data_IF_118032560393
#
_entry.id   IF_118032560393
#
_cell.length_a   1.000
_cell.length_b   1.000
_cell.length_c   1.000
_cell.angle_alpha   90.00
_cell.angle_beta   90.00
_cell.angle_gamma   90.00
#
_symmetry.space_group_name_H-M   'P 1'
#
loop_
_entity.id
_entity.type
_entity.pdbx_description
1 polymer ?
#
# COMPACT_ATOMS: atom_id res chain seq x y z
N UNK A 1 -4.23 -23.66 7.73
CA UNK A 1 -4.27 -22.51 8.62
C UNK A 1 -3.82 -21.58 7.01
N UNK A 2 -4.77 -20.59 6.73
CA UNK A 2 -5.28 -19.61 5.82
C UNK A 2 -5.39 -18.46 5.98
N UNK A 3 -4.71 -17.90 4.92
CA UNK A 3 -4.32 -16.29 4.86
C UNK A 3 -5.98 -16.13 4.83
N UNK A 4 -6.22 -14.87 5.90
CA UNK A 4 -7.70 -13.84 5.55
C UNK A 4 -8.03 -13.53 3.89
N UNK A 5 -9.29 -14.16 3.80
CA UNK A 5 -10.18 -13.35 2.50
C UNK A 5 -9.66 -12.01 2.52
N UNK A 6 -10.22 -11.30 3.02
CA UNK A 6 -10.31 -9.90 3.04
C UNK A 6 -8.89 -9.17 3.74
N UNK A 7 -7.65 -9.87 3.97
CA UNK A 7 -6.61 -9.59 4.67
C UNK A 7 -5.61 -8.60 3.12
N UNK A 8 -5.49 -7.29 3.71
CA UNK A 8 -4.63 -6.25 3.02
C UNK A 8 -3.59 -7.10 2.35
N UNK A 9 -2.66 -6.97 0.73
CA UNK A 9 -1.62 -7.52 0.44
C UNK A 9 -0.66 -6.74 0.38
N UNK A 10 -0.23 -6.17 1.47
CA UNK A 10 0.53 -4.67 1.79
C UNK A 10 2.44 -5.31 1.39
N UNK A 11 2.90 -4.94 0.26
CA UNK A 11 3.88 -5.23 -0.59
C UNK A 11 5.22 -4.03 -0.55
N UNK A 12 6.19 -4.39 -0.12
CA UNK A 12 7.39 -3.81 -1.02
C UNK A 12 8.74 -4.64 -1.41
N UNK A 13 9.83 -3.60 -1.79
CA UNK A 13 10.70 -4.22 -2.33
C UNK A 13 11.70 -3.54 -1.78
N UNK A 14 13.30 -4.65 -1.39
CA UNK A 14 14.11 -3.86 -0.88
C UNK A 14 15.20 -4.16 -1.54
N UNK A 15 16.60 -3.85 -1.53
CA UNK A 15 17.77 -3.78 -2.35
C UNK A 15 17.80 -5.22 -2.50
N UNK A 16 18.69 -5.56 -3.61
CA UNK A 16 18.74 -6.79 -4.35
C UNK A 16 17.42 -7.69 -4.68
N UNK A 17 16.44 -6.87 -4.82
CA UNK A 17 15.42 -7.84 -5.40
C UNK A 17 14.90 -8.03 -4.82
N UNK A 18 14.75 -8.00 -3.40
CA UNK A 18 14.60 -8.95 -2.42
C UNK A 18 12.46 -8.18 -2.16
N UNK A 19 11.93 -8.70 -2.39
CA UNK A 19 10.42 -8.77 -2.25
C UNK A 19 9.54 -9.37 -0.52
N UNK A 20 9.32 -8.15 -0.55
CA UNK A 20 8.10 -8.76 0.94
C UNK A 20 6.87 -8.40 0.64
N UNK A 21 5.84 -9.02 1.21
CA UNK A 21 4.61 -8.99 1.21
C UNK A 21 4.10 -9.92 2.87
N UNK A 22 3.09 -8.51 3.38
CA UNK A 22 2.39 -8.26 4.25
C UNK A 22 0.95 -9.16 4.27
N UNK A 23 0.34 -10.13 5.26
CA UNK A 23 -0.78 -10.75 5.28
C UNK A 23 -1.41 -10.84 6.73
N UNK A 24 -3.05 -10.93 6.92
CA UNK A 24 -3.14 -11.23 8.38
C UNK A 24 -3.64 -13.13 7.93
N UNK A 25 -3.30 -13.81 9.23
CA UNK A 25 -4.21 -14.99 9.00
C UNK A 25 -4.39 -14.98 10.46
N UNK A 26 -6.06 -15.27 10.71
CA UNK A 26 -6.79 -14.39 12.12
C UNK A 26 -6.58 -13.31 12.59
N UNK A 27 -5.87 -13.18 13.65
CA UNK A 27 -5.38 -11.99 14.24
C UNK A 27 -3.58 -11.81 14.12
N UNK A 28 -3.26 -12.74 13.43
CA UNK A 28 -1.91 -12.61 13.73
C UNK A 28 -1.09 -11.67 12.21
N UNK A 29 -0.41 -11.08 12.36
CA UNK A 29 0.43 -10.52 10.82
C UNK A 29 1.43 -11.02 10.58
N UNK A 30 2.05 -11.26 9.32
CA UNK A 30 3.02 -12.12 9.03
C UNK A 30 3.75 -11.71 7.73
N UNK A 31 4.26 -12.56 7.92
CA UNK A 31 5.39 -11.73 5.93
C UNK A 31 6.02 -12.95 5.35
N UNK A 32 5.59 -12.85 3.68
CA UNK A 32 6.12 -13.68 2.62
C UNK A 32 7.23 -12.93 2.39
N UNK A 33 8.50 -13.68 2.46
CA UNK A 33 9.68 -12.78 1.59
C UNK A 33 9.88 -13.59 0.36
N UNK A 34 10.54 -13.23 -0.64
CA UNK A 34 11.23 -13.79 -1.99
C UNK A 34 12.26 -13.23 -2.19
N UNK A 35 13.76 -13.91 -1.59
CA UNK A 35 15.11 -13.09 -1.63
C UNK A 35 15.48 -13.07 -3.17
N UNK A 36 15.06 -13.50 -4.13
CA UNK A 36 15.26 -13.83 -5.40
C UNK A 36 13.76 -12.90 -6.83
N UNK A 37 13.57 -11.76 -6.27
CA UNK A 37 12.86 -10.69 -7.34
C UNK A 37 11.55 -11.72 -7.69
N UNK A 38 10.91 -12.75 -6.42
CA UNK A 38 10.05 -13.23 -6.96
C UNK A 38 9.95 -14.41 -7.34
N UNK A 39 10.51 -15.19 -7.55
CA UNK A 39 10.48 -17.20 -8.17
C UNK A 39 10.09 -17.92 -6.83
N UNK A 40 11.00 -17.96 -5.53
CA UNK A 40 10.54 -18.22 -4.59
C UNK A 40 10.12 -17.58 -3.89
N UNK A 41 9.11 -17.65 -2.79
CA UNK A 41 8.63 -17.50 -1.60
C UNK A 41 8.33 -18.25 -0.22
N UNK A 42 8.99 -17.89 0.67
CA UNK A 42 8.72 -18.29 2.02
C UNK A 42 8.04 -17.62 2.70
N UNK A 43 6.81 -18.20 3.78
CA UNK A 43 6.09 -17.32 4.45
C UNK A 43 7.42 -17.27 5.97
N UNK A 44 7.35 -16.15 7.01
CA UNK A 44 8.31 -16.54 7.53
C UNK A 44 7.71 -17.08 9.09
N UNK A 45 8.67 -17.76 9.97
CA UNK A 45 7.86 -17.96 11.15
C UNK A 45 7.47 -16.79 12.09
N UNK A 46 8.01 -15.68 11.78
CA UNK A 46 8.15 -14.52 13.04
C UNK A 46 6.64 -14.14 12.85
N UNK A 47 5.63 -14.20 14.04
CA UNK A 47 4.67 -13.10 14.24
C UNK A 47 5.18 -12.00 13.85
N UNK A 48 4.75 -11.13 13.47
CA UNK A 48 5.38 -9.63 14.01
C UNK A 48 4.20 -9.05 14.51
N UNK A 49 2.84 -9.40 14.39
CA UNK A 49 1.34 -8.80 15.40
C UNK A 49 0.72 -10.07 15.92
N UNK A 50 -0.08 -9.81 17.15
CA UNK A 50 -0.83 -10.29 17.47
C UNK A 50 -2.51 -9.75 17.69
N UNK A 51 -2.27 -8.86 17.29
CA UNK A 51 -3.80 -7.85 17.25
C UNK A 51 -4.34 -7.59 16.20
N UNK A 52 -4.35 -7.89 15.12
CA UNK A 52 -4.40 -7.83 13.98
C UNK A 52 -6.30 -7.66 14.43
N UNK A 53 -7.06 -6.94 13.50
CA UNK A 53 -8.75 -6.91 13.68
C UNK A 53 -9.22 -8.16 12.52
N UNK A 54 -9.54 -8.71 13.53
CA UNK A 54 -10.39 -10.20 12.89
C UNK A 54 -11.39 -10.65 11.60
N UNK A 55 -11.78 -9.35 11.16
CA UNK A 55 -12.05 -8.67 9.70
C UNK A 55 -11.28 -8.28 8.52
N UNK A 56 -10.21 -8.45 9.29
CA UNK A 56 -9.13 -7.92 8.40
C UNK A 56 -8.65 -6.24 8.57
N UNK A 57 -7.31 -6.08 8.97
CA UNK A 57 -6.70 -5.32 9.20
C UNK A 57 -6.37 -4.32 8.52
N UNK A 58 -6.47 -2.96 8.21
CA UNK A 58 -6.18 -2.15 6.66
C UNK A 58 -4.71 -2.24 7.03
N UNK A 59 -3.73 -2.44 5.77
CA UNK A 59 -1.93 -2.30 6.58
C UNK A 59 -1.78 -1.99 5.24
N UNK A 60 -0.53 -1.46 5.26
CA UNK A 60 0.70 -0.48 4.08
C UNK A 60 1.83 -0.58 4.80
N UNK A 61 3.11 -0.58 3.65
CA UNK A 61 3.84 -1.04 4.03
C UNK A 61 5.03 -0.16 3.49
N UNK A 62 6.34 0.32 3.54
CA UNK A 62 7.57 1.11 2.66
C UNK A 62 8.57 0.55 3.61
N UNK A 63 9.54 0.88 2.69
CA UNK A 63 11.15 0.35 2.43
C UNK A 63 11.69 1.48 2.42
N UNK A 64 12.75 2.33 3.69
CA UNK A 64 13.62 3.25 3.79
C UNK A 64 15.21 2.66 3.71
N UNK A 65 15.79 3.26 2.81
CA UNK A 65 17.18 2.98 2.33
C UNK A 65 18.15 3.83 3.50
N UNK A 66 17.95 4.74 3.92
CA UNK A 66 18.79 5.27 5.58
C UNK A 66 17.30 5.60 6.94
N UNK A 67 17.19 5.31 7.44
CA UNK A 67 16.48 5.09 8.63
C UNK A 67 17.59 5.94 9.72
N UNK A 68 16.91 7.10 9.66
CA UNK A 68 18.01 7.89 10.87
C UNK A 68 17.29 7.54 12.45
N UNK A 69 16.47 7.49 12.13
CA UNK A 69 15.94 6.67 13.88
C UNK A 69 16.51 5.12 14.23
N UNK A 70 17.37 4.92 12.88
CA UNK A 70 18.23 3.59 13.40
C UNK A 70 19.29 3.49 12.87
N UNK A 71 20.51 4.45 13.27
CA UNK A 71 21.74 4.58 12.65
C UNK A 71 22.31 4.69 10.85
N UNK A 72 20.96 4.80 10.18
CA UNK A 72 21.09 4.81 9.02
C UNK A 72 20.86 3.77 7.76
N UNK A 73 20.59 2.21 8.88
CA UNK A 73 20.41 1.04 8.66
C UNK A 73 19.17 1.23 7.34
N UNK A 74 18.98 -0.01 6.72
CA UNK A 74 17.79 -0.02 5.89
C UNK A 74 16.46 -0.73 6.75
N UNK A 75 15.76 -0.08 6.98
CA UNK A 75 14.28 -0.50 7.50
C UNK A 75 12.96 -0.38 6.68
N UNK A 76 12.31 -1.28 7.64
CA UNK A 76 10.76 -1.66 6.68
C UNK A 76 9.91 -1.47 7.56
N UNK A 77 9.05 -0.56 7.01
CA UNK A 77 7.64 -0.59 8.11
C UNK A 77 6.58 -0.69 7.52
N UNK A 78 5.61 -0.90 9.01
CA UNK A 78 4.55 -1.60 8.30
C UNK A 78 3.60 -1.08 9.27
N UNK A 79 2.43 -0.15 8.55
CA UNK A 79 1.31 0.43 9.41
C UNK A 79 0.31 -0.34 9.30
N UNK A 80 -0.48 -0.21 10.25
CA UNK A 80 -1.69 -1.50 10.00
C UNK A 80 -2.64 -1.01 11.39
N UNK A 81 -4.14 -0.81 11.21
CA UNK A 81 -5.39 -0.49 12.28
C UNK A 81 -5.13 -1.76 12.92
N UNK A 82 -5.32 -1.84 13.87
CA UNK A 82 -5.40 -3.22 15.56
C UNK A 82 -6.79 -3.37 15.39
N UNK A 83 -6.99 -4.59 16.08
CA UNK A 83 -8.72 -4.51 16.48
C UNK A 83 -9.26 -3.42 17.49
N UNK A 84 -8.11 -2.63 17.90
CA UNK A 84 -8.99 -2.01 18.68
C UNK A 84 -8.90 0.00 18.35
N UNK A 85 -9.23 -0.59 17.02
CA UNK A 85 -9.01 0.37 15.88
C UNK A 85 -7.61 1.76 16.40
N UNK A 86 -6.89 1.33 16.46
CA UNK A 86 -5.43 1.94 16.73
C UNK A 86 -4.28 2.00 15.70
N UNK A 87 -4.02 2.77 15.22
CA UNK A 87 -3.12 3.19 14.11
C UNK A 87 -1.80 2.13 14.61
N UNK A 88 -0.99 1.04 14.26
CA UNK A 88 0.28 0.88 14.92
C UNK A 88 1.45 0.67 13.59
N UNK A 89 2.47 0.62 14.10
CA UNK A 89 3.82 0.85 13.29
C UNK A 89 4.39 -0.74 13.91
N UNK A 90 4.96 -1.23 13.17
CA UNK A 90 6.11 -2.18 13.60
C UNK A 90 7.46 -1.66 12.24
N UNK A 91 8.36 -1.95 13.03
CA UNK A 91 9.70 -1.84 11.82
C UNK A 91 10.34 -3.16 11.84
N UNK A 92 10.75 -3.88 10.85
CA UNK A 92 11.83 -4.70 10.71
C UNK A 92 12.75 -3.85 10.47
N UNK A 93 13.94 -4.09 11.14
CA UNK A 93 15.52 -3.69 10.57
C UNK A 93 16.30 -4.76 10.54
N UNK A 94 16.92 -4.01 9.44
CA UNK A 94 17.27 -5.38 7.78
C UNK A 94 19.00 -5.39 8.43
N UNK A 95 19.31 -5.74 9.67
CA UNK A 95 20.84 -6.01 9.79
C UNK A 95 20.94 -7.15 10.23
N UNK A 96 22.15 -7.92 8.74
CA UNK A 96 22.47 -9.06 8.95
C UNK A 96 21.67 -9.98 8.64
N UNK A 97 21.22 -11.69 8.53
CA UNK A 97 20.51 -12.58 8.08
C UNK A 97 19.08 -12.73 8.73
N UNK A 98 19.00 -11.99 10.40
CA UNK A 98 17.89 -11.91 11.53
C UNK A 98 17.64 -10.92 11.21
N UNK A 99 16.48 -10.48 10.76
CA UNK A 99 16.06 -9.58 10.87
C UNK A 99 15.26 -9.62 12.04
N UNK A 100 14.79 -7.68 13.28
CA UNK A 100 14.28 -7.99 14.34
C UNK A 100 13.23 -6.85 14.07
N UNK A 101 12.34 -7.17 14.31
CA UNK A 101 10.91 -6.62 14.59
C UNK A 101 10.87 -5.59 15.59
N UNK A 102 10.76 -4.59 15.82
CA UNK A 102 10.35 -3.77 16.79
C UNK A 102 8.87 -2.80 16.89
N UNK A 103 8.37 -2.30 17.91
CA UNK A 103 7.36 -1.94 18.12
C UNK A 103 8.01 -0.45 18.01
N UNK A 104 7.21 0.71 17.41
CA UNK A 104 7.64 1.83 17.31
C UNK A 104 6.67 2.83 18.24
N UNK A 105 6.89 3.55 18.73
CA UNK A 105 6.12 4.56 19.66
C UNK A 105 5.18 5.75 18.61
N UNK A 106 4.23 5.47 18.43
CA UNK A 106 2.98 6.17 17.78
C UNK A 106 2.86 7.16 18.70
N UNK A 107 2.29 8.48 19.06
CA UNK A 107 1.76 9.69 19.60
C UNK A 107 0.20 9.12 19.32
N UNK A 108 -0.44 9.69 20.76
CA UNK A 108 -2.05 9.09 20.66
C UNK A 108 -2.65 9.66 19.66
N UNK A 109 -2.81 11.37 19.21
CA UNK A 109 -3.26 11.89 18.52
C UNK A 109 -3.17 10.96 16.96
N UNK A 110 -1.87 10.31 16.74
CA UNK A 110 -2.10 9.60 15.54
C UNK A 110 -2.28 8.20 15.61
N UNK A 111 -2.07 7.84 16.69
CA UNK A 111 -2.95 6.50 17.01
C UNK A 111 -4.04 6.46 16.71
N UNK A 112 -4.82 7.00 17.42
CA UNK A 112 -6.24 7.27 17.19
C UNK A 112 -6.80 8.39 16.55
N UNK A 113 -6.12 8.39 15.06
CA UNK A 113 -6.65 9.71 14.08
C UNK A 113 -7.37 9.03 13.39
N UNK A 114 -7.25 7.68 12.62
CA UNK A 114 -8.16 6.70 11.51
C UNK A 114 -9.16 6.40 11.81
N UNK A 115 -10.34 6.70 10.63
CA UNK A 115 -11.62 5.88 10.77
C UNK A 115 -11.71 4.70 10.47
N UNK A 116 -12.92 4.30 11.40
CA UNK A 116 -13.17 2.57 11.90
C UNK A 116 -13.05 1.72 10.23
N UNK A 117 -13.15 2.35 9.34
CA UNK A 117 -12.68 1.68 8.28
C UNK A 117 -11.95 2.06 7.12
N UNK A 118 -10.89 2.75 7.42
CA UNK A 118 -9.95 4.22 7.10
C UNK A 118 -9.08 2.97 6.40
N UNK A 119 -8.62 3.13 4.67
CA UNK A 119 -7.51 2.23 4.29
C UNK A 119 -6.40 3.58 4.59
N UNK A 120 -5.16 2.57 5.13
CA UNK A 120 -3.78 3.16 4.54
C UNK A 120 -3.54 2.51 3.26
N UNK A 121 -2.17 3.97 3.14
CA UNK A 121 -1.14 3.85 2.10
C UNK A 121 -0.35 4.45 2.23
N UNK A 122 0.71 4.49 2.18
CA UNK A 122 2.03 5.03 2.16
C UNK A 122 3.72 4.89 1.78
N UNK A 123 4.34 5.58 1.68
CA UNK A 123 5.48 5.55 0.74
C UNK A 123 6.74 6.28 1.95
N UNK A 124 7.83 6.13 0.82
CA UNK A 124 9.25 6.81 1.46
C UNK A 124 10.34 7.57 0.52
N UNK A 125 10.33 8.39 1.09
CA UNK A 125 11.42 9.31 -0.14
C UNK A 125 13.10 8.91 0.37
N UNK A 126 13.67 8.00 -0.83
CA UNK A 126 14.70 6.96 -0.97
C UNK A 126 15.74 7.77 -2.01
N UNK A 127 15.92 9.10 -1.84
CA UNK A 127 16.51 9.63 -2.35
C UNK A 127 17.37 10.77 -1.60
N UNK A 128 19.20 10.53 -2.44
CA UNK A 128 20.16 11.71 -1.81
C UNK A 128 19.86 13.12 -2.10
N UNK A 129 19.34 13.41 -2.75
CA UNK A 129 19.05 14.72 -3.64
C UNK A 129 17.40 14.80 -4.06
N UNK A 130 16.70 15.95 -3.93
CA UNK A 130 15.69 16.76 -4.15
C UNK A 130 14.58 17.62 -2.56
N UNK A 131 13.78 17.43 -2.69
CA UNK A 131 12.72 18.65 -2.50
C UNK A 131 12.65 17.79 -0.41
N UNK A 132 13.01 16.34 -0.14
CA UNK A 132 13.09 16.08 1.31
C UNK A 132 14.39 15.54 1.61
N UNK A 133 14.72 15.57 2.77
CA UNK A 133 15.83 14.51 3.02
C UNK A 133 15.62 12.71 2.83
N UNK A 134 16.93 12.21 2.77
CA UNK A 134 17.10 11.03 2.45
C UNK A 134 15.90 9.81 3.70
N UNK A 135 14.74 9.30 4.06
CA UNK A 135 14.25 8.50 4.87
C UNK A 135 13.62 9.16 5.58
N UNK A 136 12.58 10.03 4.83
CA UNK A 136 11.24 10.75 5.26
C UNK A 136 10.38 9.91 4.89
N UNK A 137 9.19 9.99 4.74
CA UNK A 137 8.35 9.35 5.36
C UNK A 137 6.64 9.65 5.09
N UNK A 138 5.71 8.92 4.84
CA UNK A 138 4.50 9.60 4.51
C UNK A 138 3.61 8.35 4.54
N UNK A 139 2.08 8.57 5.61
CA UNK A 139 1.21 7.60 5.80
C UNK A 139 -0.03 8.45 5.36
N UNK A 140 -1.50 7.72 4.98
CA UNK A 140 -1.87 8.49 4.62
C UNK A 140 -3.40 7.60 5.07
N UNK A 141 -4.46 7.94 5.55
CA UNK A 141 -5.84 7.60 6.00
C UNK A 141 -6.81 8.37 6.19
N UNK A 142 -8.02 8.02 5.79
CA UNK A 142 -9.00 8.98 6.19
C UNK A 142 -9.89 9.13 7.81
N UNK A 143 -10.00 10.12 8.08
CA UNK A 143 -10.45 10.68 9.39
C UNK A 143 -11.62 11.62 9.07
N UNK A 144 -12.22 11.58 10.37
CA UNK A 144 -13.16 12.48 10.72
C UNK A 144 -13.23 14.09 11.24
N UNK A 145 -12.66 15.12 10.54
CA UNK A 145 -12.56 16.59 11.30
C UNK A 145 -13.48 17.57 11.33
N UNK A 146 -13.69 17.77 12.28
CA UNK A 146 -14.70 18.68 12.60
C UNK A 146 -16.02 18.53 11.57
N UNK A 147 -16.52 17.16 11.94
CA UNK A 147 -17.67 16.77 11.13
C UNK A 147 -17.39 16.49 9.72
N UNK A 148 -16.75 16.52 9.30
CA UNK A 148 -16.09 16.55 7.70
C UNK A 148 -15.00 15.12 7.37
N UNK A 149 -15.78 14.72 6.73
CA UNK A 149 -14.14 13.38 6.36
C UNK A 149 -13.41 13.84 5.35
N UNK A 150 -11.98 13.69 5.25
CA UNK A 150 -11.38 13.44 4.34
C UNK A 150 -9.93 13.08 4.48
N UNK A 151 -8.92 13.04 3.77
CA UNK A 151 -7.64 12.52 3.72
C UNK A 151 -6.47 13.40 4.80
N UNK A 152 -6.17 12.62 5.80
CA UNK A 152 -5.12 12.88 6.31
C UNK A 152 -4.08 12.29 6.05
N UNK A 153 -2.83 13.31 6.34
CA UNK A 153 -1.55 12.72 6.16
C UNK A 153 -0.63 12.69 7.69
N UNK A 154 0.12 11.95 7.87
CA UNK A 154 1.15 11.66 9.08
C UNK A 154 2.54 11.35 8.03
N UNK A 155 3.43 12.55 7.87
CA UNK A 155 4.70 12.88 7.52
C UNK A 155 5.96 12.67 8.86
N UNK A 156 6.91 12.05 8.98
CA UNK A 156 8.00 12.56 9.69
C UNK A 156 9.40 12.24 8.39
N UNK A 157 10.27 13.33 9.10
CA UNK A 157 11.96 13.67 8.72
C UNK A 157 11.94 12.67 9.30
N UNK A 158 13.69 12.10 8.62
CA UNK A 158 14.63 11.55 9.54
C UNK A 158 14.78 12.35 11.14
N UNK A 159 14.51 11.53 12.56
CA UNK A 159 14.44 11.97 13.58
C UNK A 159 13.60 12.77 14.18
N UNK A 160 12.51 13.19 13.55
CA UNK A 160 11.30 14.03 13.90
C UNK A 160 10.59 12.91 14.26
N UNK A 161 9.37 13.12 15.39
CA UNK A 161 8.18 12.82 15.64
C UNK A 161 7.44 12.63 13.82
N UNK A 162 6.53 12.13 14.35
CA UNK A 162 4.73 12.09 13.00
C UNK A 162 4.48 13.45 13.16
N UNK A 163 4.45 13.84 12.12
CA UNK A 163 3.45 15.35 12.22
C UNK A 163 2.29 14.98 11.59
N UNK A 164 0.84 15.68 11.80
CA UNK A 164 -0.41 15.07 10.99
C UNK A 164 -1.29 16.35 10.46
N UNK A 165 -1.51 16.43 9.28
CA UNK A 165 -2.11 17.57 8.44
C UNK A 165 -2.99 16.68 7.80
N UNK A 166 -4.39 17.85 8.00
CA UNK A 166 -5.62 17.25 6.93
C UNK A 166 -5.23 17.67 5.60
N UNK A 167 -4.97 17.09 4.48
CA UNK A 167 -4.50 17.67 3.30
C UNK A 167 -5.48 17.69 1.95
N UNK A 168 -6.53 16.52 2.47
CA UNK A 168 -7.78 16.58 1.17
C UNK A 168 -8.73 16.65 2.17
N UNK A 169 -9.48 18.08 2.84
CA UNK A 169 -10.53 18.47 3.16
C UNK A 169 -11.62 18.27 2.70
N UNK A 170 -12.88 17.43 2.47
CA UNK A 170 -13.37 17.06 1.83
C UNK A 170 -14.74 17.76 1.95
N UNK A 171 -15.93 17.94 1.43
CA UNK A 171 -17.15 17.66 1.67
C UNK A 171 -17.46 16.47 2.04
N UNK A 172 -18.80 16.51 2.66
CA UNK A 172 -19.52 15.59 3.24
C UNK A 172 -20.18 15.12 2.31
N UNK A 173 -19.40 13.60 1.86
CA UNK A 173 -20.07 12.84 0.69
C UNK A 173 -19.66 13.12 -0.98
N UNK A 174 -18.36 13.10 -0.85
CA UNK A 174 -16.96 13.39 -1.91
C UNK A 174 -16.43 12.23 -1.77
N UNK A 175 -15.36 11.24 -0.93
CA UNK A 175 -14.82 10.26 -0.76
C UNK A 175 -15.96 9.11 -0.34
N UNK A 176 -15.78 8.03 -1.06
CA UNK A 176 -16.59 7.00 -0.63
C UNK A 176 -15.84 5.98 0.41
N UNK A 177 -16.62 5.97 1.60
CA UNK A 177 -16.21 5.52 2.50
C UNK A 177 -15.96 4.17 2.95
N UNK A 178 -14.63 4.31 3.03
CA UNK A 178 -13.67 2.58 2.88
C UNK A 178 -13.17 2.50 2.16
N UNK A 179 -13.15 3.74 0.95
CA UNK A 179 -12.56 3.43 -0.32
C UNK A 179 -10.86 2.74 -0.27
N UNK A 180 -9.86 1.52 -1.24
CA UNK A 180 -9.00 1.89 -0.89
C UNK A 180 -8.37 3.33 -1.58
N UNK A 181 -7.37 3.31 -0.84
CA UNK A 181 -5.68 4.59 -0.63
C UNK A 181 -4.85 3.65 -1.63
N UNK A 182 -4.16 4.43 -2.78
CA UNK A 182 -2.84 4.19 -2.93
C UNK A 182 -2.11 5.13 -3.34
N UNK A 183 -0.65 5.53 -3.18
CA UNK A 183 0.00 6.61 -3.45
C UNK A 183 1.14 6.06 -4.15
N UNK A 184 2.11 7.44 -4.93
CA UNK A 184 3.33 7.06 -5.05
C UNK A 184 3.82 8.20 -5.32
N UNK A 185 5.21 8.29 -4.61
CA UNK A 185 6.05 9.50 -4.54
C UNK A 185 7.51 9.74 -5.44
N UNK A 186 7.52 10.58 -6.16
CA UNK A 186 8.51 10.99 -7.02
C UNK A 186 9.04 12.64 -6.71
N UNK A 187 10.26 12.46 -6.41
CA UNK A 187 11.31 13.72 -6.47
C UNK A 187 10.07 15.00 -5.99
N UNK A 188 9.18 15.01 -5.23
CA UNK A 188 8.41 16.13 -4.50
C UNK A 188 6.63 16.24 -5.38
N UNK A 189 6.83 14.74 -6.03
CA UNK A 189 5.56 14.54 -6.65
C UNK A 189 4.62 13.65 -6.01
N UNK A 190 3.36 13.94 -5.70
CA UNK A 190 3.05 12.47 -4.93
C UNK A 190 1.56 12.36 -5.29
N UNK A 191 1.42 11.31 -5.83
CA UNK A 191 -0.10 11.10 -6.66
C UNK A 191 -0.80 10.03 -5.65
N UNK A 192 -1.98 10.48 -5.49
CA UNK A 192 -2.86 9.72 -4.66
C UNK A 192 -4.37 9.72 -4.98
N UNK A 193 -4.31 7.96 -5.12
CA UNK A 193 -5.57 7.47 -6.06
C UNK A 193 -6.74 6.88 -5.20
N UNK A 194 -8.02 7.40 -5.05
CA UNK A 194 -9.27 6.64 -4.28
C UNK A 194 -10.49 6.89 -5.12
N UNK A 195 -11.79 6.27 -5.00
CA UNK A 195 -12.94 6.15 -4.97
C UNK A 195 -13.63 6.83 -4.83
N UNK A 196 -14.17 7.84 -5.53
CA UNK A 196 -15.43 8.94 -4.64
C UNK A 196 -16.63 8.31 -4.59
N UNK A 197 -17.57 8.79 -4.20
CA UNK A 197 -19.03 8.28 -4.13
C UNK A 197 -19.84 8.18 -5.26
N UNK A 198 -18.96 9.26 -5.94
CA UNK A 198 -20.16 8.89 -7.72
C UNK A 198 -19.24 7.12 -8.69
N UNK A 199 -18.34 6.54 -7.59
CA UNK A 199 -17.86 5.77 -8.23
C UNK A 199 -16.81 5.46 -9.15
N UNK A 200 -15.95 6.60 -9.24
CA UNK A 200 -15.05 7.17 -10.89
C UNK A 200 -13.94 6.94 -9.50
N UNK A 201 -12.50 6.56 -10.34
CA UNK A 201 -11.48 6.59 -9.22
C UNK A 201 -10.93 8.60 -9.67
N UNK A 202 -10.66 8.81 -8.96
CA UNK A 202 -10.06 10.35 -9.13
C UNK A 202 -8.40 9.91 -8.85
N UNK A 203 -7.58 11.49 -9.14
CA UNK A 203 -5.98 11.63 -8.65
C UNK A 203 -6.30 12.81 -8.54
N UNK A 204 -5.44 12.67 -7.15
CA UNK A 204 -4.84 13.94 -6.53
C UNK A 204 -3.77 13.78 -6.54
N UNK A 205 -2.99 15.57 -6.61
CA UNK A 205 -1.63 15.50 -6.85
C UNK A 205 -1.20 16.61 -5.83
N UNK A 206 0.14 16.30 -5.36
CA UNK A 206 0.93 17.31 -4.20
C UNK A 206 2.27 17.87 -5.37
N UNK A 207 2.12 18.94 -5.35
CA UNK A 207 2.76 19.57 -6.54
C UNK A 207 3.41 20.94 -5.58
N UNK A 208 4.75 20.89 -4.94
CA UNK A 208 4.82 22.60 -4.60
C UNK A 208 4.69 22.66 -3.34
N UNK A 209 4.34 21.62 -2.38
CA UNK A 209 3.41 21.27 -1.01
C UNK A 209 1.96 21.69 -1.34
N UNK A 210 1.39 21.82 -2.40
CA UNK A 210 -0.33 22.01 -2.63
C UNK A 210 -0.78 20.82 -3.34
N UNK A 211 -1.91 20.49 -2.66
CA UNK A 211 -2.61 19.52 -3.57
C UNK A 211 -3.95 19.79 -4.52
N UNK A 212 -3.92 19.55 -5.16
CA UNK A 212 -4.60 19.88 -6.74
C UNK A 212 -5.75 18.43 -7.22
N UNK A 213 -6.93 18.69 -7.14
CA UNK A 213 -7.19 17.93 -7.58
C UNK A 213 -7.24 17.81 -9.19
N UNK A 214 -6.91 16.64 -9.77
CA UNK A 214 -6.60 16.34 -11.33
C UNK A 214 -8.25 15.81 -11.94
N UNK A 215 -9.15 15.53 -11.35
CA UNK A 215 -10.24 15.12 -11.98
C UNK A 215 -10.72 13.41 -12.36
N UNK A 216 -11.33 13.05 -12.48
CA UNK A 216 -11.49 11.68 -12.72
C UNK A 216 -10.44 10.67 -13.64
N UNK A 217 -9.49 9.98 -13.14
CA UNK A 217 -8.71 9.12 -13.96
C UNK A 217 -9.41 7.83 -14.26
N UNK A 218 -10.44 7.14 -13.61
CA UNK A 218 -11.18 6.05 -14.18
C UNK A 218 -12.60 6.03 -14.05
N UNK A 219 -13.40 6.04 -15.35
CA UNK A 219 -14.94 6.67 -15.18
C UNK A 219 -15.61 5.86 -14.49
N UNK A 220 -16.82 5.78 -14.00
CA UNK A 220 -17.48 5.44 -12.98
C UNK A 220 -18.26 3.52 -13.63
N UNK A 221 -18.51 4.03 -15.26
CA UNK A 221 -19.18 2.72 -15.50
C UNK A 221 -17.69 1.79 -16.19
N UNK A 222 -16.58 1.83 -16.17
CA UNK A 222 -15.50 0.99 -16.86
C UNK A 222 -15.13 0.47 -14.95
N UNK A 223 -15.41 0.90 -13.89
CA UNK A 223 -14.63 0.40 -12.09
C UNK A 223 -16.47 -0.38 -11.38
N UNK A 224 -15.95 -1.18 -10.56
CA UNK A 224 -16.55 -2.04 -9.71
C UNK A 224 -16.93 -1.02 -8.61
N UNK A 225 -17.87 -0.29 -7.45
CA UNK A 225 -18.20 0.01 -6.47
C UNK A 225 -17.06 -0.59 -5.37
N UNK A 226 -16.44 0.34 -4.58
CA UNK A 226 -16.06 -0.60 -3.58
C UNK A 226 -14.57 -1.43 -4.05
N UNK A 227 -13.85 -1.42 -5.36
CA UNK A 227 -13.22 -1.65 -5.69
C UNK A 227 -11.76 -1.55 -4.78
N UNK A 228 -10.74 -2.33 -4.82
CA UNK A 228 -9.64 -2.41 -4.34
C UNK A 228 -8.90 -2.12 -5.44
N UNK A 229 -7.84 -0.80 -4.99
CA UNK A 229 -6.74 -0.19 -6.00
C UNK A 229 -5.52 -0.62 -5.57
N UNK A 230 -4.47 -0.31 -6.03
CA UNK A 230 -3.12 -0.71 -5.94
C UNK A 230 -2.26 0.27 -6.93
N UNK A 231 -1.43 0.89 -6.36
CA UNK A 231 -0.65 1.47 -7.49
C UNK A 231 1.27 1.40 -7.39
N UNK A 232 2.01 1.49 -8.22
CA UNK A 232 2.93 1.74 -7.98
C UNK A 232 3.64 2.29 -9.57
N UNK A 233 5.15 2.80 -9.16
CA UNK A 233 5.62 3.65 -10.11
C UNK A 233 6.87 3.45 -10.75
N UNK A 234 7.42 2.64 -11.94
CA UNK A 234 8.58 1.82 -12.35
C UNK A 234 9.92 3.35 -12.53
N UNK A 235 10.66 2.62 -12.18
CA UNK A 235 12.01 3.67 -12.39
C UNK A 235 12.09 4.62 -13.62
N UNK A 236 11.10 4.23 -14.85
CA UNK A 236 11.43 5.34 -15.78
C UNK A 236 10.41 6.71 -15.42
N UNK A 237 9.68 6.29 -14.40
CA UNK A 237 8.74 7.84 -14.14
C UNK A 237 7.00 7.14 -14.45
N UNK A 238 6.84 6.26 -14.48
CA UNK A 238 5.79 5.74 -15.50
C UNK A 238 4.76 5.13 -14.29
N UNK A 239 3.88 5.52 -13.96
CA UNK A 239 2.71 5.32 -12.76
C UNK A 239 1.57 4.00 -13.52
N UNK A 240 1.62 2.78 -13.00
CA UNK A 240 0.73 1.74 -12.34
C UNK A 240 -0.13 2.28 -12.04
N UNK A 241 -1.69 1.56 -12.13
CA UNK A 241 -2.88 2.05 -11.57
C UNK A 241 -3.28 0.61 -11.60
N UNK A 242 -3.52 0.14 -10.54
CA UNK A 242 -4.62 -1.20 -10.69
C UNK A 242 -6.19 -1.20 -10.05
N UNK A 243 -7.09 -1.67 -10.49
CA UNK A 243 -8.27 -2.00 -10.06
C UNK A 243 -9.18 -2.94 -10.55
N UNK A 244 -10.87 -3.27 -10.19
CA UNK A 244 -11.19 -4.48 -10.73
C UNK A 244 -12.52 -3.33 -11.87
N UNK A 245 -12.01 -4.21 -12.71
CA UNK A 245 -13.78 -3.22 -13.53
C UNK A 245 -14.76 -4.32 -13.33
N UNK A 246 -15.94 -3.67 -14.01
CA UNK A 246 -17.15 -4.26 -14.02
C UNK A 246 -17.53 -5.58 -14.26
N UNK A 247 -16.90 -5.85 -15.55
CA UNK A 247 -16.71 -7.71 -15.60
C UNK A 247 -15.97 -8.56 -14.67
N UNK A 248 -15.87 -7.95 -13.44
CA UNK A 248 -14.67 -8.66 -12.57
C UNK A 248 -13.65 -9.23 -12.72
N UNK A 249 -13.15 -8.24 -14.06
CA UNK A 249 -11.36 -8.58 -14.28
C UNK A 249 -10.38 -7.36 -13.65
N UNK A 250 -9.19 -7.92 -13.23
CA UNK A 250 -8.21 -6.56 -12.68
C UNK A 250 -7.84 -6.31 -13.41
N UNK A 251 -7.44 -4.58 -13.83
CA UNK A 251 -7.51 -4.04 -15.31
C UNK A 251 -5.95 -3.19 -14.52
N UNK A 252 -4.90 -3.45 -15.08
CA UNK A 252 -4.23 -2.77 -15.18
C UNK A 252 -4.20 -0.67 -16.23
N UNK A 253 -3.73 -0.45 -15.31
CA UNK A 253 -3.86 1.30 -16.57
C UNK A 253 -2.19 2.23 -16.11
N UNK A 254 -1.88 2.37 -17.42
CA UNK A 254 -0.29 2.84 -17.21
C UNK A 254 -1.06 4.70 -17.85
N UNK A 255 -0.92 5.50 -16.80
CA UNK A 255 -0.48 6.56 -16.62
C UNK A 255 -1.87 7.34 -17.22
N UNK A 256 -2.73 6.79 -17.10
CA UNK A 256 -4.17 7.41 -17.15
C UNK A 256 -4.24 6.87 -19.09
N UNK A 257 -3.34 6.29 -19.58
CA UNK A 257 -3.60 6.50 -21.20
C UNK A 257 -3.77 4.78 -21.98
N UNK A 258 -2.97 3.88 -21.17
CA UNK A 258 -3.30 2.25 -21.82
C UNK A 258 -4.01 1.48 -20.53
N UNK A 259 -5.29 0.85 -20.96
CA UNK A 259 -5.56 -0.18 -20.16
C UNK A 259 -5.55 -1.53 -20.58
N UNK A 260 -5.47 -2.33 -19.52
CA UNK A 260 -5.18 -3.75 -20.25
C UNK A 260 -5.78 -4.86 -19.03
N UNK A 261 -6.86 -5.73 -19.50
CA UNK A 261 -7.69 -6.36 -18.85
C UNK A 261 -6.48 -7.45 -18.50
N UNK A 262 -6.80 -8.08 -17.28
CA UNK A 262 -5.39 -9.39 -16.89
C UNK A 262 -6.10 -10.55 -16.69
N UNK A 263 -6.66 -10.62 -15.27
CA UNK A 263 -6.88 -11.87 -14.37
C UNK A 263 -8.44 -11.63 -14.25
N UNK A 264 -9.26 -12.49 -13.78
CA UNK A 264 -10.00 -12.72 -12.73
C UNK A 264 -10.19 -12.30 -11.83
N UNK A 265 -10.97 -11.63 -10.83
CA UNK A 265 -10.77 -11.01 -9.65
C UNK A 265 -11.52 -11.90 -8.69
N UNK A 266 -10.65 -12.29 -7.62
CA UNK A 266 -11.50 -12.95 -6.52
C UNK A 266 -12.08 -12.07 -5.78
N UNK A 267 -13.65 -12.19 -5.56
CA UNK A 267 -14.39 -11.07 -4.83
C UNK A 267 -14.38 -10.60 -3.48
N UNK A 268 -14.20 -9.52 -3.21
CA UNK A 268 -13.36 -9.44 -1.54
C UNK A 268 -12.20 -9.92 -1.19
N UNK A 269 -11.38 -9.91 -2.00
CA UNK A 269 -10.37 -9.80 -1.81
C UNK A 269 -9.23 -8.16 -2.25
N UNK A 270 -8.20 -8.75 -1.68
CA UNK A 270 -7.09 -6.95 -2.09
C UNK A 270 -6.46 -7.29 -3.14
N UNK A 271 -5.30 -5.95 -3.63
CA UNK A 271 -4.67 -5.93 -4.51
C UNK A 271 -3.54 -5.52 -3.79
N UNK A 272 -1.78 -5.93 -4.19
CA UNK A 272 -0.82 -5.28 -3.75
C UNK A 272 -0.26 -5.33 -4.51
N UNK A 273 1.05 -4.29 -5.27
CA UNK A 273 1.91 -4.32 -6.58
C UNK A 273 3.13 -3.37 -5.53
N UNK A 274 4.54 -4.06 -6.29
CA UNK A 274 5.53 -3.22 -6.26
C UNK A 274 5.90 -3.57 -7.56
N UNK A 275 7.47 -2.57 -7.44
CA UNK A 275 7.89 -2.66 -8.67
C UNK A 275 9.70 -2.12 -8.30
N UNK A 276 10.51 -3.04 -8.92
CA UNK A 276 11.94 -3.32 -8.76
C UNK A 276 12.29 -3.33 -10.02
N UNK A 277 12.75 -1.63 -10.55
CA UNK A 277 13.70 -1.01 -12.09
C UNK A 277 12.22 -0.72 -12.56
N UNK A 278 11.84 -1.89 -13.74
CA UNK A 278 10.90 -1.25 -14.81
C UNK A 278 9.91 -3.19 -14.66
N UNK A 279 10.41 -4.06 -13.40
CA UNK A 279 9.46 -4.97 -13.44
C UNK A 279 8.84 -5.18 -12.70
N UNK A 280 7.16 -5.22 -12.64
CA UNK A 280 6.27 -4.88 -12.16
C UNK A 280 5.38 -6.21 -10.89
N UNK A 281 5.48 -6.39 -10.30
CA UNK A 281 4.80 -7.75 -9.36
C UNK A 281 3.47 -7.51 -8.99
N UNK A 282 2.14 -7.57 -9.57
CA UNK A 282 0.82 -7.61 -8.83
C UNK A 282 0.51 -9.10 -7.77
N UNK A 283 0.03 -8.62 -6.68
CA UNK A 283 -0.36 -9.60 -5.70
C UNK A 283 -1.53 -9.75 -5.94
N UNK A 284 -2.61 -10.64 -5.63
CA UNK A 284 -3.73 -11.07 -6.06
C UNK A 284 -3.88 -12.53 -5.56
N UNK A 285 -5.25 -12.60 -5.12
CA UNK A 285 -6.01 -13.79 -5.01
C UNK A 285 -6.31 -14.77 -5.96
N UNK A 286 -6.04 -16.01 -6.39
CA UNK A 286 -6.22 -16.71 -7.69
C UNK A 286 -7.56 -17.50 -7.38
N UNK A 287 -8.28 -17.56 -8.40
CA UNK A 287 -9.42 -18.63 -8.43
C UNK A 287 -9.26 -20.25 -8.66
N UNK A 288 -7.81 -20.14 -8.83
CA UNK A 288 -7.46 -21.54 -9.06
C UNK A 288 -6.53 -21.63 -8.90
N UNK A 289 -5.64 -21.99 -8.15
CA UNK A 289 -6.42 -23.02 -6.73
C UNK A 289 -7.17 -22.20 -6.35
N UNK A 290 -8.40 -22.40 -5.39
CA UNK A 290 -9.23 -21.27 -4.93
C UNK A 290 -8.56 -20.50 -3.75
N UNK A 291 -8.13 -19.57 -3.39
CA UNK A 291 -7.83 -18.68 -2.25
C UNK A 291 -6.55 -19.07 -1.55
N UNK A 292 -5.33 -19.05 -3.12
CA UNK A 292 -4.14 -19.21 -3.29
C UNK A 292 -3.78 -17.55 -3.23
N UNK A 293 -2.61 -16.95 -2.82
CA UNK A 293 -1.76 -15.37 -3.16
C UNK A 293 -1.40 -15.57 -4.02
N UNK A 294 -1.16 -15.47 -5.31
CA UNK A 294 -0.32 -15.93 -6.60
C UNK A 294 0.26 -14.61 -6.85
N UNK A 295 1.51 -14.50 -8.01
CA UNK A 295 2.14 -13.52 -8.38
C UNK A 295 1.22 -13.16 -10.35
N UNK A 296 1.42 -12.07 -10.35
CA UNK A 296 1.15 -11.29 -12.03
C UNK A 296 2.92 -10.35 -12.58
N UNK A 297 3.40 -11.00 -13.07
CA UNK A 297 4.24 -9.81 -13.34
C UNK A 297 4.66 -9.67 -14.59
N UNK A 298 4.66 -7.66 -14.70
CA UNK A 298 5.15 -7.49 -15.97
C UNK A 298 6.33 -7.32 -15.99
N UNK A 299 7.26 -7.74 -17.08
CA UNK A 299 8.66 -7.32 -17.74
C UNK A 299 8.77 -6.98 -18.89
N UNK A 300 9.24 -5.56 -19.38
CA UNK A 300 9.22 -5.31 -20.86
C UNK A 300 7.89 -5.25 -21.37
N UNK A 301 6.66 -4.78 -20.66
CA UNK A 301 5.25 -4.85 -20.76
C UNK A 301 4.74 -5.92 -21.72
N UNK A 302 5.13 -7.24 -20.98
CA UNK A 302 4.50 -8.64 -21.16
C UNK A 302 4.46 -9.12 -19.91
N UNK A 303 2.75 -9.47 -19.30
CA UNK A 303 2.66 -9.91 -18.52
C UNK A 303 2.38 -11.63 -18.58
N UNK A 304 2.75 -12.05 -17.60
CA UNK A 304 2.60 -13.67 -17.08
C UNK A 304 2.51 -13.87 -15.39
N UNK A 305 2.11 -15.22 -15.54
CA UNK A 305 1.47 -15.59 -14.06
C UNK A 305 3.01 -15.75 -13.20
N UNK A 306 3.24 -15.15 -12.18
CA UNK A 306 4.62 -15.79 -11.58
C UNK A 306 4.39 -16.94 -10.20
N UNK A 307 4.93 -16.94 -9.29
CA UNK A 307 4.39 -17.78 -8.28
C UNK A 307 3.71 -17.89 -7.09
N UNK A 308 2.87 -18.77 -6.62
CA UNK A 308 2.43 -18.86 -5.39
C UNK A 308 2.82 -18.76 -4.13
N UNK A 309 2.35 -17.51 -3.35
CA UNK A 309 3.24 -16.68 -2.33
C UNK A 309 2.28 -17.13 -1.03
N UNK A 310 1.15 -17.49 -1.12
CA UNK A 310 0.77 -17.99 -0.18
C UNK A 310 -0.18 -19.24 -0.65
N UNK A 311 -0.14 -20.33 0.40
CA UNK A 311 -1.20 -21.70 0.19
C UNK A 311 -2.70 -21.21 0.20
N UNK A 312 -2.98 -22.02 -0.11
CA UNK A 312 -4.74 -22.21 0.57
C UNK A 312 -4.98 -22.73 1.87
#
# INVERSE_FOLDING_TARGET
MSSLLTTELACTSAPDQVLHLFFQEGQNILEARSPDGGSVWTTQDTVISKDGDYNGSSMTCYYVDKDANFDNQPSIHLLYINKDKQLMEKVKRMKGDNPIWEDVKIPDEVKKGPEQYSRLTSEAFNSGSGWNPNGSQWAYFSATKDGKMGIVEIRRTPKDPWHTETILPEKWGEELPGTSLCCTILSGKIRMFFQHHDYSIRLFENQDNKWHDRGVYVEKDKVQATTPIACTMTRDGSVHLFYVAKNNKIVHCTDGKKEEELVNFFPGSKLGVTSVENKITLFFRNLNPVNEVGTLENENGSWKHGSTVIRA
#
